data_IF_990677361540
#
_entry.id   IF_990677361540
#
_cell.length_a   1.000
_cell.length_b   1.000
_cell.length_c   1.000
_cell.angle_alpha   90.00
_cell.angle_beta   90.00
_cell.angle_gamma   90.00
#
_symmetry.space_group_name_H-M   'P 1'
#
loop_
_entity.id
_entity.type
_entity.pdbx_description
1 polymer ?
#
# COMPACT_ATOMS: atom_id res chain seq x y z
N UNK A 1 22.97 -10.41 -12.55
CA UNK A 1 22.47 -9.45 -11.65
C UNK A 1 21.51 -7.75 -12.33
N UNK A 2 21.05 -7.59 -12.67
CA UNK A 2 20.55 -6.61 -13.31
C UNK A 2 20.45 -5.72 -12.21
N UNK A 3 20.83 -4.54 -11.56
CA UNK A 3 20.86 -3.35 -10.68
C UNK A 3 19.72 -2.53 -11.46
N UNK A 4 18.60 -2.75 -10.82
CA UNK A 4 17.16 -1.46 -11.51
C UNK A 4 17.41 -0.15 -10.51
N UNK A 5 18.64 1.00 -11.08
CA UNK A 5 18.37 2.09 -10.96
C UNK A 5 16.70 2.27 -10.27
N UNK A 6 16.59 3.00 -8.94
CA UNK A 6 14.83 3.55 -8.42
C UNK A 6 14.96 5.03 -8.84
N UNK A 7 14.89 5.22 -9.45
CA UNK A 7 14.89 7.19 -9.69
C UNK A 7 14.37 7.53 -8.77
N UNK A 8 14.69 8.55 -7.83
CA UNK A 8 14.43 8.89 -6.60
C UNK A 8 13.47 10.38 -6.78
N UNK A 9 12.55 10.00 -7.57
CA UNK A 9 11.43 11.09 -8.10
C UNK A 9 10.83 11.70 -7.05
N UNK A 10 11.58 12.52 -6.33
CA UNK A 10 11.37 13.62 -5.14
C UNK A 10 9.76 14.32 -5.72
N UNK A 11 8.54 14.44 -5.69
CA UNK A 11 8.04 15.00 -5.84
C UNK A 11 7.62 16.26 -4.23
N UNK A 12 8.25 17.43 -5.00
CA UNK A 12 8.01 18.58 -3.83
C UNK A 12 6.40 18.96 -4.03
N UNK A 13 5.37 18.82 -3.31
CA UNK A 13 4.18 19.18 -2.84
C UNK A 13 4.17 18.67 -1.21
N UNK A 14 3.90 19.24 -0.51
CA UNK A 14 3.33 19.57 1.19
C UNK A 14 3.01 17.97 1.26
N UNK A 15 4.17 17.51 1.79
CA UNK A 15 4.10 15.79 1.48
C UNK A 15 2.84 15.46 2.83
N UNK A 16 1.97 15.23 2.23
CA UNK A 16 0.74 14.23 3.28
C UNK A 16 1.64 13.35 3.99
N UNK A 17 1.36 13.22 5.35
CA UNK A 17 1.76 12.41 6.31
C UNK A 17 1.28 11.01 5.82
N UNK A 18 2.87 10.09 6.45
CA UNK A 18 2.72 8.74 5.70
C UNK A 18 1.60 8.23 6.46
N UNK A 19 0.35 7.49 5.41
CA UNK A 19 -0.15 6.37 5.51
C UNK A 19 -0.04 5.63 6.64
N UNK A 20 1.14 4.84 6.50
CA UNK A 20 1.44 4.26 7.70
C UNK A 20 3.35 3.97 8.20
N UNK A 21 3.46 4.16 9.77
CA UNK A 21 4.96 4.24 9.56
C UNK A 21 5.37 3.44 9.75
N UNK A 22 4.96 1.66 9.26
CA UNK A 22 6.09 0.71 9.21
C UNK A 22 5.87 0.33 7.85
N UNK A 23 4.52 0.44 7.66
CA UNK A 23 3.93 -0.43 5.94
C UNK A 23 3.44 0.47 4.98
N UNK A 24 4.42 1.59 4.88
CA UNK A 24 4.12 2.52 3.58
C UNK A 24 3.86 2.23 2.35
N UNK A 25 4.80 0.97 2.10
CA UNK A 25 4.77 0.23 0.85
C UNK A 25 3.61 -0.46 0.33
N UNK A 26 2.62 -0.77 1.20
CA UNK A 26 1.36 -1.29 0.60
C UNK A 26 0.05 -0.56 0.33
N UNK A 27 0.57 0.90 1.18
CA UNK A 27 -0.72 1.73 0.95
C UNK A 27 -0.05 2.92 -0.28
N UNK A 28 -1.11 3.14 -1.15
CA UNK A 28 -1.50 3.90 -2.07
C UNK A 28 -1.78 5.60 -1.31
N UNK A 29 -0.98 6.60 -1.61
CA UNK A 29 -1.43 8.01 -0.89
C UNK A 29 -2.06 8.98 -2.22
N UNK A 30 -3.56 9.23 -2.29
CA UNK A 30 -3.63 10.26 -2.92
C UNK A 30 -2.99 11.21 -3.13
N UNK A 31 -2.41 11.93 -3.93
CA UNK A 31 -1.37 13.54 -3.89
C UNK A 31 -2.08 14.18 -3.52
N UNK A 32 -3.59 14.38 -3.81
CA UNK A 32 -4.43 16.03 -3.55
C UNK A 32 -5.38 15.75 -2.90
N UNK A 33 -5.70 14.87 -2.17
CA UNK A 33 -6.52 14.71 -0.92
C UNK A 33 -6.06 14.07 0.18
N UNK A 34 -4.36 13.42 0.42
CA UNK A 34 -3.84 12.68 1.13
C UNK A 34 -4.67 11.27 1.59
N UNK A 35 -5.31 10.79 1.09
CA UNK A 35 -6.31 9.31 1.08
C UNK A 35 -5.71 8.44 0.95
N UNK A 36 -5.79 7.65 2.07
CA UNK A 36 -4.73 6.03 1.58
C UNK A 36 -5.64 4.82 1.66
N UNK A 37 -5.03 4.30 0.70
CA UNK A 37 -5.92 2.92 -0.05
C UNK A 37 -4.87 2.28 0.07
N UNK A 38 -5.43 0.65 -0.31
CA UNK A 38 -4.63 -0.44 -0.27
C UNK A 38 -4.29 -0.51 -1.50
N UNK A 39 -3.07 -0.86 -2.14
CA UNK A 39 -2.50 -1.72 -3.06
C UNK A 39 -3.24 -3.29 -3.13
N UNK A 40 -3.48 -3.48 -2.24
CA UNK A 40 -4.08 -4.67 -2.54
C UNK A 40 -5.77 -4.37 -2.46
N UNK A 41 -6.20 -5.29 -3.74
CA UNK A 41 -8.09 -5.05 -3.72
C UNK A 41 -8.51 -6.61 -2.59
N UNK A 42 -9.39 -6.58 -2.26
CA UNK A 42 -10.16 -8.02 -1.64
C UNK A 42 -10.38 -9.04 -2.37
N UNK A 43 -10.63 -8.78 -3.78
CA UNK A 43 -10.75 -9.92 -5.42
C UNK A 43 -9.40 -10.69 -5.04
N UNK A 44 -8.13 -9.75 -4.80
CA UNK A 44 -7.00 -10.62 -5.25
C UNK A 44 -6.65 -11.41 -4.04
N UNK A 45 -7.11 -10.93 -2.61
CA UNK A 45 -6.62 -11.89 -1.44
C UNK A 45 -7.93 -12.94 -1.75
N UNK A 46 -9.00 -12.54 -1.79
CA UNK A 46 -10.09 -13.80 -2.03
C UNK A 46 -9.45 -15.01 -3.16
N UNK A 47 -8.86 -14.27 -4.33
CA UNK A 47 -7.94 -15.33 -5.36
C UNK A 47 -7.18 -16.36 -4.70
N UNK A 48 -6.66 -15.68 -3.34
CA UNK A 48 -5.48 -16.64 -2.48
C UNK A 48 -6.19 -17.02 -1.30
N UNK A 49 -7.38 -17.20 -1.07
CA UNK A 49 -8.38 -18.10 -0.68
C UNK A 49 -7.68 -17.50 1.27
N UNK A 50 -7.51 -15.53 0.92
CA UNK A 50 -7.01 -15.19 2.44
C UNK A 50 -8.01 -13.58 1.82
N UNK A 51 -8.15 -13.07 2.87
CA UNK A 51 -9.03 -11.67 3.52
C UNK A 51 -8.19 -10.42 3.63
N UNK A 52 -8.48 -9.01 2.75
CA UNK A 52 -7.89 -8.32 2.82
C UNK A 52 -8.32 -7.63 4.16
N UNK A 53 -6.85 -7.20 5.17
CA UNK A 53 -7.08 -6.35 6.54
C UNK A 53 -7.17 -5.05 5.88
N UNK A 54 -8.28 -4.33 5.61
CA UNK A 54 -7.84 -2.46 5.46
C UNK A 54 -7.02 -1.45 6.01
N UNK A 55 -6.91 -2.23 7.32
CA UNK A 55 -6.31 -1.41 8.24
C UNK A 55 -4.70 -1.74 8.32
N UNK A 56 -4.26 -2.41 7.60
CA UNK A 56 -2.62 -3.31 7.37
C UNK A 56 -2.24 -3.36 5.64
N UNK A 57 -3.47 -3.16 4.90
CA UNK A 57 -3.31 -3.85 3.53
C UNK A 57 -2.56 -4.99 3.09
N UNK A 58 -2.94 -5.96 4.01
CA UNK A 58 -2.43 -7.38 4.36
C UNK A 58 -3.47 -8.60 3.56
N UNK A 59 -3.00 -9.75 3.04
CA UNK A 59 -4.23 -10.64 2.69
C UNK A 59 -3.88 -11.77 3.42
N UNK A 60 -4.22 -11.57 5.08
CA UNK A 60 -4.32 -12.02 6.45
C UNK A 60 -5.11 -13.56 5.78
N UNK A 61 -5.20 -15.00 6.64
CA UNK A 61 -5.78 -15.64 6.79
C UNK A 61 -6.75 -15.70 7.76
N UNK A 62 -8.17 -15.90 6.94
CA UNK A 62 -8.99 -15.79 7.78
C UNK A 62 -8.95 -16.45 9.16
N UNK A 63 -9.60 -15.80 10.17
CA UNK A 63 -9.55 -16.10 11.56
C UNK A 63 -10.95 -17.10 11.52
N UNK A 64 -11.14 -17.96 11.30
CA UNK A 64 -12.56 -19.16 11.24
C UNK A 64 -12.06 -20.24 11.76
#
# INVERSE_FOLDING_TARGET
KRKRKKSRYKSWSAPCGPCSERRKHLFVQDPQTCKCSCKNTDSRCKARQLELNERTCRCDKPRR
#
